data_IF_929392830831
#
_entry.id   IF_929392830831
#
_cell.length_a   1.000
_cell.length_b   1.000
_cell.length_c   1.000
_cell.angle_alpha   90.00
_cell.angle_beta   90.00
_cell.angle_gamma   90.00
#
_symmetry.space_group_name_H-M   'P 1'
#
loop_
_entity.id
_entity.type
_entity.pdbx_description
1 polymer ?
#
# COMPACT_ATOMS: atom_id res chain seq x y z
N UNK A 1 -8.12 -16.71 25.76
CA UNK A 1 -8.20 -17.81 24.07
C UNK A 1 -7.01 -17.34 23.85
N UNK A 2 -5.76 -18.40 24.01
CA UNK A 2 -4.38 -17.87 23.16
C UNK A 2 -4.58 -18.58 21.70
N UNK A 3 -4.63 -17.89 20.58
CA UNK A 3 -4.74 -18.85 19.79
C UNK A 3 -3.09 -19.13 19.12
N UNK A 4 -2.90 -20.16 18.41
CA UNK A 4 -1.44 -20.40 17.61
C UNK A 4 -1.19 -20.17 16.10
N UNK A 5 -0.44 -19.25 15.55
CA UNK A 5 -0.55 -18.93 14.02
C UNK A 5 0.36 -19.85 13.83
N UNK A 6 0.33 -20.66 12.53
CA UNK A 6 1.62 -21.46 11.95
C UNK A 6 1.30 -21.28 10.45
N UNK A 7 2.53 -20.95 9.62
CA UNK A 7 2.76 -20.11 8.05
C UNK A 7 3.65 -19.84 7.96
N UNK A 8 3.62 -19.42 6.33
CA UNK A 8 4.20 -18.14 5.81
C UNK A 8 3.49 -17.18 5.32
N UNK A 9 3.87 -15.92 5.38
CA UNK A 9 3.50 -14.70 4.78
C UNK A 9 4.35 -13.68 4.40
N UNK A 10 4.14 -13.54 3.15
CA UNK A 10 4.87 -13.24 1.97
C UNK A 10 4.61 -11.60 1.41
N UNK A 11 5.31 -11.09 1.14
CA UNK A 11 5.62 -9.50 0.95
C UNK A 11 4.70 -8.38 1.77
N UNK A 12 4.62 -8.87 3.14
CA UNK A 12 4.27 -8.14 4.05
C UNK A 12 5.12 -6.42 4.42
N UNK A 13 4.35 -5.90 4.34
CA UNK A 13 4.72 -4.20 4.19
C UNK A 13 5.04 -3.90 5.74
N UNK A 14 6.26 -3.33 6.37
CA UNK A 14 6.46 -3.64 7.89
C UNK A 14 6.56 -4.61 8.32
N UNK A 15 6.99 -5.81 7.89
CA UNK A 15 6.86 -7.34 8.72
C UNK A 15 8.02 -7.33 9.79
N UNK A 16 8.70 -6.35 10.15
CA UNK A 16 9.66 -6.27 11.12
C UNK A 16 9.40 -5.30 11.77
N UNK A 17 7.83 -4.96 12.47
CA UNK A 17 7.34 -4.36 13.42
C UNK A 17 6.99 -5.21 14.78
N UNK A 18 7.21 -4.32 15.72
CA UNK A 18 7.12 -5.31 17.01
C UNK A 18 5.57 -5.66 17.03
N UNK A 19 4.31 -5.15 16.38
CA UNK A 19 3.39 -5.60 16.64
C UNK A 19 2.80 -5.58 15.01
N UNK A 20 2.35 -6.98 14.79
CA UNK A 20 1.56 -7.69 13.44
C UNK A 20 0.39 -7.64 13.67
N UNK A 21 -0.53 -7.42 13.04
CA UNK A 21 -2.05 -7.61 12.60
C UNK A 21 -1.76 -8.80 11.39
N UNK A 22 -2.21 -10.22 11.58
CA UNK A 22 -2.26 -10.95 10.70
C UNK A 22 -3.86 -11.74 10.66
N UNK A 23 -4.12 -11.86 9.45
CA UNK A 23 -4.97 -12.70 8.79
C UNK A 23 -4.45 -13.68 8.65
N UNK A 24 -5.66 -14.70 9.78
CA UNK A 24 -5.32 -16.22 9.45
C UNK A 24 -6.62 -17.32 8.96
N UNK A 25 -6.35 -18.67 8.76
CA UNK A 25 -7.48 -19.26 8.94
C UNK A 25 -7.88 -20.12 10.43
N UNK A 26 -9.14 -19.67 10.67
CA UNK A 26 -9.55 -20.20 11.82
C UNK A 26 -10.67 -21.32 12.05
N UNK A 27 -10.95 -21.80 10.88
CA UNK A 27 -12.42 -22.51 10.94
C UNK A 27 -11.29 -23.76 9.74
N UNK A 28 -11.52 -24.76 10.21
CA UNK A 28 -11.01 -26.01 9.76
C UNK A 28 -12.05 -26.57 8.58
N UNK A 29 -11.71 -26.89 7.43
CA UNK A 29 -12.43 -26.97 5.84
C UNK A 29 -12.94 -26.32 5.25
N UNK A 30 -12.56 -24.86 5.61
CA UNK A 30 -13.25 -23.65 4.79
C UNK A 30 -12.02 -23.63 3.91
N UNK A 31 -12.48 -22.80 2.54
CA UNK A 31 -11.46 -22.53 1.61
C UNK A 31 -11.34 -20.75 1.15
N UNK A 32 -12.70 -20.13 1.40
CA UNK A 32 -12.89 -19.10 1.46
C UNK A 32 -12.49 -17.78 2.75
N UNK A 33 -13.11 -16.26 2.39
CA UNK A 33 -12.71 -15.39 3.37
C UNK A 33 -13.27 -15.93 4.61
N UNK A 34 -14.69 -16.09 4.35
CA UNK A 34 -15.42 -16.49 5.65
C UNK A 34 -14.56 -17.44 6.98
N UNK A 35 -13.88 -17.84 6.29
CA UNK A 35 -12.91 -18.99 7.43
C UNK A 35 -11.69 -17.95 7.89
N UNK A 36 -11.82 -16.64 7.66
CA UNK A 36 -10.62 -16.53 7.85
C UNK A 36 -10.82 -14.97 9.22
N UNK A 37 -10.04 -14.94 10.21
CA UNK A 37 -9.99 -14.20 11.45
C UNK A 37 -8.51 -13.25 11.56
N UNK A 38 -8.95 -12.22 11.85
CA UNK A 38 -7.94 -11.50 12.60
C UNK A 38 -7.02 -11.22 13.87
N UNK A 39 -6.03 -11.38 13.55
CA UNK A 39 -5.13 -11.92 15.34
C UNK A 39 -3.73 -10.66 15.37
N UNK A 40 -4.12 -10.10 16.39
CA UNK A 40 -2.56 -9.50 17.08
C UNK A 40 -1.47 -10.73 17.28
N UNK A 41 -0.17 -10.06 16.97
CA UNK A 41 0.64 -11.39 17.44
C UNK A 41 2.08 -9.62 17.64
N UNK A 42 2.57 -10.24 19.34
CA UNK A 42 3.39 -9.68 19.63
C UNK A 42 4.97 -10.15 19.12
N UNK A 43 5.69 -9.27 18.77
CA UNK A 43 7.22 -9.87 18.80
C UNK A 43 7.89 -9.91 19.80
N UNK A 44 7.90 -9.57 20.85
CA UNK A 44 7.99 -10.25 22.26
C UNK A 44 8.39 -11.81 22.39
N UNK A 45 7.55 -12.33 22.12
CA UNK A 45 7.05 -13.70 21.83
C UNK A 45 7.87 -14.96 21.34
N UNK A 46 9.04 -14.13 20.54
CA UNK A 46 9.87 -14.51 19.74
C UNK A 46 9.72 -15.86 18.85
N UNK A 47 8.50 -15.78 18.28
CA UNK A 47 7.83 -16.82 17.48
C UNK A 47 6.79 -16.77 15.97
N UNK A 48 7.78 -16.06 15.48
CA UNK A 48 7.92 -15.48 14.63
C UNK A 48 9.09 -14.72 13.80
N UNK A 49 9.92 -15.09 12.93
CA UNK A 49 11.12 -15.34 12.11
C UNK A 49 10.52 -14.35 10.71
N UNK A 50 11.67 -13.42 10.78
CA UNK A 50 11.68 -12.49 9.50
C UNK A 50 12.78 -13.48 8.42
N UNK A 51 12.39 -14.17 7.60
CA UNK A 51 13.18 -14.82 6.54
C UNK A 51 14.21 -14.32 5.57
N UNK A 52 13.05 -13.26 4.97
CA UNK A 52 13.90 -12.60 4.31
C UNK A 52 13.23 -11.10 3.80
N UNK A 53 14.21 -10.06 3.91
CA UNK A 53 13.16 -8.77 3.72
C UNK A 53 13.96 -8.73 1.79
N UNK A 54 12.12 -8.08 1.14
CA UNK A 54 12.74 -7.92 -0.34
C UNK A 54 13.30 -6.65 -1.02
N UNK A 55 13.89 -7.26 -2.13
CA UNK A 55 14.76 -5.97 -2.88
C UNK A 55 13.39 -5.82 -3.79
N UNK A 56 13.32 -4.31 -3.33
CA UNK A 56 12.18 -3.68 -4.31
C UNK A 56 12.65 -2.56 -5.31
N UNK A 57 12.03 -2.15 -5.75
CA UNK A 57 12.45 -1.10 -6.89
C UNK A 57 12.41 0.30 -6.22
N UNK A 58 11.24 0.48 -5.19
CA UNK A 58 11.19 1.65 -4.31
C UNK A 58 10.63 1.45 -2.89
N UNK A 59 10.33 2.50 -2.23
CA UNK A 59 10.02 2.59 -0.76
C UNK A 59 10.75 1.47 -0.02
N UNK A 60 12.31 1.86 -0.02
CA UNK A 60 13.31 0.87 0.51
C UNK A 60 13.30 0.58 1.99
N UNK A 61 12.84 1.97 2.49
CA UNK A 61 13.09 2.36 4.12
C UNK A 61 11.68 1.51 4.95
N UNK A 62 11.02 0.87 4.21
CA UNK A 62 9.77 0.46 4.45
C UNK A 62 10.31 -1.08 4.65
N UNK A 63 10.41 -1.87 5.21
CA UNK A 63 10.82 -3.33 5.10
C UNK A 63 9.47 -4.20 4.55
N UNK A 64 9.94 -4.97 3.35
CA UNK A 64 8.78 -6.19 3.20
C UNK A 64 9.07 -7.30 3.25
N UNK A 65 8.63 -7.97 3.72
CA UNK A 65 9.24 -9.21 4.58
C UNK A 65 8.63 -10.50 4.28
N UNK A 66 9.14 -11.68 4.31
CA UNK A 66 8.87 -13.06 4.26
C UNK A 66 9.02 -13.02 5.30
N UNK A 67 7.45 -13.68 6.20
CA UNK A 67 7.41 -13.75 7.53
C UNK A 67 7.45 -15.42 7.70
N UNK A 68 8.09 -16.03 8.89
CA UNK A 68 7.85 -17.30 9.64
C UNK A 68 7.13 -17.65 10.43
N UNK A 69 5.49 -18.27 10.54
CA UNK A 69 5.06 -18.32 11.83
C UNK A 69 5.14 -19.60 12.41
N UNK A 70 5.47 -19.59 13.68
CA UNK A 70 5.95 -20.86 14.50
C UNK A 70 5.49 -20.88 15.46
N UNK A 71 4.39 -22.06 16.02
CA UNK A 71 3.27 -22.25 16.75
C UNK A 71 3.44 -20.75 17.71
N UNK A 72 3.25 -19.34 16.84
CA UNK A 72 2.91 -18.14 17.02
C UNK A 72 2.13 -17.61 18.07
N UNK A 73 2.07 -17.34 19.63
CA UNK A 73 0.88 -17.16 20.60
C UNK A 73 0.54 -15.76 19.79
N UNK A 74 -1.39 -15.81 19.54
CA UNK A 74 -1.64 -14.32 19.38
C UNK A 74 -3.51 -14.36 19.30
N UNK A 75 -3.49 -13.21 19.91
CA UNK A 75 -4.59 -12.55 20.57
C UNK A 75 -5.96 -12.30 19.72
N UNK A 76 -6.94 -12.87 19.29
CA UNK A 76 -8.32 -12.65 18.42
C UNK A 76 -8.44 -11.23 18.48
N UNK A 77 -8.54 -10.76 17.50
CA UNK A 77 -9.38 -9.11 17.04
C UNK A 77 -10.36 -9.32 16.69
N UNK A 78 -11.32 -8.48 17.47
CA UNK A 78 -12.89 -8.58 17.56
C UNK A 78 -13.37 -10.07 17.21
N UNK A 79 -14.48 -10.16 16.19
CA UNK A 79 -15.13 -11.19 16.16
C UNK A 79 -14.43 -12.14 15.27
N UNK A 80 -14.23 -13.45 15.29
CA UNK A 80 -14.30 -14.94 14.59
C UNK A 80 -15.02 -14.89 13.27
N UNK A 81 -14.13 -14.85 12.41
CA UNK A 81 -14.56 -15.09 10.86
C UNK A 81 -14.46 -13.80 10.26
N UNK A 82 -14.48 -13.09 10.87
CA UNK A 82 -14.75 -11.67 10.44
C UNK A 82 -13.51 -10.70 10.11
N UNK A 83 -12.32 -11.77 9.85
CA UNK A 83 -11.12 -10.81 9.41
C UNK A 83 -10.89 -10.56 8.38
N UNK A 84 -11.41 -10.79 7.12
CA UNK A 84 -11.19 -10.59 6.25
C UNK A 84 -12.67 -9.41 5.71
N UNK A 85 -13.71 -10.10 5.99
CA UNK A 85 -14.41 -9.42 5.53
C UNK A 85 -14.68 -7.33 6.07
N UNK A 86 -14.46 -7.72 7.49
CA UNK A 86 -15.34 -6.65 8.28
C UNK A 86 -13.34 -5.77 8.49
N UNK A 87 -12.46 -6.26 9.13
CA UNK A 87 -11.42 -5.69 9.34
C UNK A 87 -9.94 -5.21 8.42
N UNK A 88 -9.91 -6.50 7.23
CA UNK A 88 -9.06 -6.39 6.40
C UNK A 88 -9.60 -5.77 5.46
N UNK A 89 -10.58 -5.65 4.82
CA UNK A 89 -11.57 -4.94 3.49
C UNK A 89 -11.23 -3.22 4.07
N UNK A 90 -11.41 -3.00 5.21
CA UNK A 90 -11.61 -1.56 5.73
C UNK A 90 -10.25 -1.13 5.64
N UNK A 91 -9.06 -1.72 6.21
CA UNK A 91 -8.09 -1.10 6.29
C UNK A 91 -7.21 -1.20 5.16
N UNK A 92 -7.59 -2.02 4.07
CA UNK A 92 -7.50 -1.49 1.98
C UNK A 92 -7.88 -0.94 1.85
N UNK A 93 -8.99 -0.93 2.20
CA UNK A 93 -9.99 0.15 1.15
C UNK A 93 -9.18 1.72 1.57
N UNK A 94 -8.73 2.19 2.74
CA UNK A 94 -7.68 3.35 3.07
C UNK A 94 -6.39 3.38 2.70
N UNK A 95 -6.11 2.20 2.66
CA UNK A 95 -4.79 2.21 2.09
C UNK A 95 -4.61 2.50 0.89
N UNK A 96 -5.40 1.67 -0.10
CA UNK A 96 -5.86 2.65 -1.35
C UNK A 96 -5.59 3.86 -2.01
N UNK A 97 -6.82 4.35 -1.11
CA UNK A 97 -6.75 5.71 -0.93
C UNK A 97 -5.17 6.57 -1.20
N UNK A 98 -4.51 6.23 -0.11
CA UNK A 98 -3.42 6.92 0.08
C UNK A 98 -2.17 6.26 -0.75
N UNK A 99 -2.08 5.14 -1.52
CA UNK A 99 -1.71 4.66 -2.64
C UNK A 99 -1.45 5.60 -3.84
N UNK A 100 -3.17 5.81 -3.84
CA UNK A 100 -3.86 7.12 -5.26
C UNK A 100 -2.69 8.49 -4.26
N UNK A 101 -2.97 8.69 -3.46
CA UNK A 101 -2.63 9.93 -3.38
C UNK A 101 -0.81 10.05 -3.75
N UNK A 102 0.06 8.91 -3.03
CA UNK A 102 1.19 9.06 -3.36
C UNK A 102 1.70 8.74 -4.76
N UNK A 103 0.45 7.80 -5.71
CA UNK A 103 1.26 8.17 -7.29
C UNK A 103 1.32 9.37 -7.81
N UNK A 104 -0.12 10.19 -7.36
CA UNK A 104 -0.46 11.68 -7.96
C UNK A 104 0.80 12.63 -7.70
N UNK A 105 1.41 12.29 -6.02
CA UNK A 105 2.46 12.77 -5.60
C UNK A 105 3.55 12.66 -6.64
N UNK A 106 3.84 11.59 -6.42
CA UNK A 106 5.40 10.65 -7.30
C UNK A 106 5.21 11.39 -8.87
N UNK A 107 4.05 11.76 -9.60
CA UNK A 107 3.62 12.19 -10.78
C UNK A 107 3.80 13.52 -11.03
N UNK A 108 3.19 14.14 -10.02
CA UNK A 108 3.56 15.72 -10.00
C UNK A 108 4.94 16.33 -9.86
N UNK A 109 5.88 15.44 -8.94
CA UNK A 109 7.08 15.52 -8.70
C UNK A 109 8.13 15.34 -9.93
N UNK A 110 8.02 13.78 -10.57
CA UNK A 110 8.81 13.50 -11.89
C UNK A 110 7.95 14.62 -13.22
N UNK A 111 7.25 15.88 -12.93
CA UNK A 111 6.69 16.90 -13.96
C UNK A 111 7.38 17.43 -13.62
N UNK A 112 7.37 18.09 -12.62
CA UNK A 112 8.35 19.40 -12.18
C UNK A 112 9.97 19.49 -12.21
N UNK A 113 10.59 18.19 -12.01
CA UNK A 113 12.18 17.68 -12.82
C UNK A 113 12.29 17.74 -13.92
N UNK A 114 11.04 17.56 -15.25
CA UNK A 114 10.80 17.35 -16.64
C UNK A 114 10.70 18.47 -16.83
N UNK A 115 10.00 19.16 -16.22
CA UNK A 115 9.68 20.41 -16.85
C UNK A 115 11.22 21.34 -16.41
N UNK A 116 11.73 21.26 -14.93
CA UNK A 116 13.26 22.13 -14.71
C UNK A 116 14.29 22.12 -15.68
N UNK A 117 14.27 20.79 -15.74
CA UNK A 117 15.22 20.68 -17.16
C UNK A 117 15.36 20.30 -18.61
N UNK A 118 13.82 20.89 -18.96
CA UNK A 118 13.48 21.21 -20.71
C UNK A 118 13.25 23.11 -19.97
N UNK A 119 13.39 23.26 -19.40
CA UNK A 119 14.05 24.77 -19.60
C UNK A 119 15.19 25.16 -19.62
N UNK A 120 15.85 24.11 -18.98
CA UNK A 120 17.03 24.54 -18.76
C UNK A 120 18.18 23.90 -19.69
N UNK A 121 18.02 22.92 -19.85
CA UNK A 121 18.17 22.27 -21.60
C UNK A 121 18.55 22.63 -22.77
N UNK A 122 19.62 23.08 -23.43
CA UNK A 122 19.49 23.64 -24.38
C UNK A 122 20.30 22.53 -25.70
N UNK A 123 19.35 22.57 -27.01
CA UNK A 123 19.92 22.26 -28.12
C UNK A 123 19.49 22.79 -29.11
N UNK A 124 21.19 23.03 -30.12
CA UNK A 124 19.94 23.46 -31.83
C UNK A 124 20.04 25.05 -31.37
N UNK A 125 20.64 25.63 -30.80
CA UNK A 125 20.72 27.28 -29.94
C UNK A 125 19.28 27.48 -29.13
N UNK A 126 18.93 26.68 -28.82
CA UNK A 126 17.33 26.87 -27.81
C UNK A 126 17.07 25.95 -27.16
N UNK A 127 16.17 26.45 -25.53
CA UNK A 127 15.77 25.85 -24.92
C UNK A 127 15.00 24.48 -25.49
N UNK A 128 15.07 23.27 -24.69
CA UNK A 128 14.12 22.40 -25.15
C UNK A 128 12.85 22.13 -24.94
N UNK A 129 11.99 23.00 -24.18
CA UNK A 129 10.93 22.93 -24.17
C UNK A 129 10.53 23.70 -25.53
N UNK A 130 10.89 24.09 -26.06
CA UNK A 130 10.47 24.99 -27.50
C UNK A 130 10.56 23.90 -28.51
N UNK A 131 11.06 22.75 -28.31
CA UNK A 131 10.58 21.93 -29.71
C UNK A 131 8.89 21.17 -28.90
N UNK A 132 8.54 20.79 -30.77
CA UNK A 132 6.56 20.52 -30.48
C UNK A 132 6.58 19.15 -29.70
N UNK A 133 7.85 17.96 -30.17
CA UNK A 133 7.79 16.67 -29.26
C UNK A 133 7.99 16.53 -27.97
N UNK A 134 8.95 17.83 -27.41
CA UNK A 134 9.44 17.73 -25.59
C UNK A 134 7.54 18.71 -25.14
N UNK A 135 7.23 19.49 -25.75
CA UNK A 135 6.74 20.53 -25.54
C UNK A 135 4.80 19.67 -25.15
N UNK A 136 4.83 18.84 -26.20
CA UNK A 136 3.43 17.53 -25.97
C UNK A 136 3.60 16.93 -24.90
N UNK A 137 4.81 15.95 -24.66
CA UNK A 137 5.06 15.25 -23.58
C UNK A 137 4.45 16.17 -22.72
N UNK A 138 5.63 16.92 -22.05
CA UNK A 138 4.79 17.64 -20.76
C UNK A 138 3.45 18.18 -20.45
N UNK A 139 2.93 18.65 -21.86
CA UNK A 139 1.63 18.97 -21.77
C UNK A 139 0.53 17.54 -21.36
N UNK A 140 1.05 16.60 -22.58
CA UNK A 140 0.20 15.63 -22.01
C UNK A 140 0.55 15.18 -20.63
N UNK A 141 2.19 15.30 -19.77
CA UNK A 141 1.82 15.04 -18.15
C UNK A 141 1.11 15.58 -17.84
N UNK A 142 1.15 16.97 -17.59
CA UNK A 142 0.37 17.92 -16.77
C UNK A 142 -1.20 17.66 -17.17
N UNK A 143 -1.95 17.44 -17.95
CA UNK A 143 -3.11 16.89 -18.30
C UNK A 143 -3.23 16.02 -17.66
N UNK A 144 -2.54 14.90 -17.48
CA UNK A 144 -2.74 13.36 -17.01
C UNK A 144 -2.76 13.34 -15.47
N UNK A 145 -1.80 14.39 -15.01
CA UNK A 145 -1.89 14.80 -13.49
C UNK A 145 -3.18 15.63 -13.04
N UNK A 146 -3.03 16.47 -13.71
CA UNK A 146 -4.95 16.63 -13.19
C UNK A 146 -6.32 16.13 -13.03
N UNK A 147 -5.85 15.43 -14.13
CA UNK A 147 -7.19 14.51 -14.65
C UNK A 147 -7.10 13.36 -13.22
N UNK A 148 -6.04 12.81 -13.08
CA UNK A 148 -5.86 11.91 -11.91
C UNK A 148 -5.72 12.59 -10.31
N UNK A 149 -5.75 14.01 -10.34
CA UNK A 149 -5.73 14.49 -8.78
C UNK A 149 -7.43 15.13 -8.67
N UNK A 150 -7.86 14.93 -9.89
CA UNK A 150 -9.47 15.28 -9.69
C UNK A 150 -10.31 14.41 -9.50
N UNK A 151 -9.84 12.87 -9.74
CA UNK A 151 -10.24 11.91 -9.80
C UNK A 151 -10.34 11.26 -8.20
N UNK A 152 -8.80 11.19 -7.35
CA UNK A 152 -8.14 11.58 -6.60
C UNK A 152 -8.95 11.95 -5.63
N UNK A 153 -9.33 13.30 -5.93
CA UNK A 153 -9.99 14.13 -4.85
C UNK A 153 -11.79 14.02 -4.64
N UNK A 154 -12.52 13.70 -6.01
CA UNK A 154 -13.78 13.62 -5.86
C UNK A 154 -13.88 11.82 -4.82
N UNK A 155 -12.94 10.91 -5.45
CA UNK A 155 -13.31 9.18 -4.52
C UNK A 155 -12.90 9.77 -3.24
N UNK A 156 -12.10 10.41 -2.88
CA UNK A 156 -11.83 11.09 -1.37
C UNK A 156 -13.33 11.28 -0.91
N UNK A 157 -14.23 12.27 -1.45
CA UNK A 157 -14.96 13.12 -1.08
C UNK A 157 -16.46 11.57 -1.03
N UNK A 158 -16.27 10.83 -1.90
CA UNK A 158 -17.25 10.01 -1.99
C UNK A 158 -16.95 8.77 -0.43
N UNK A 159 -15.95 8.79 -0.87
CA UNK A 159 -15.64 7.60 0.64
C UNK A 159 -15.83 8.69 2.28
N UNK A 160 -15.37 9.85 2.10
CA UNK A 160 -15.84 10.52 3.16
C UNK A 160 -17.27 10.62 3.50
N UNK A 161 -18.09 10.52 2.23
CA UNK A 161 -19.86 10.36 2.32
C UNK A 161 -20.52 9.12 2.60
N UNK A 162 -19.69 8.26 2.17
CA UNK A 162 -19.73 7.01 2.45
C UNK A 162 -19.54 6.64 3.99
N UNK A 163 -18.21 6.43 4.71
CA UNK A 163 -18.60 6.81 6.09
C UNK A 163 -19.36 7.55 7.01
N UNK A 164 -19.74 8.84 6.27
CA UNK A 164 -20.87 9.81 7.15
C UNK A 164 -21.91 8.65 7.33
N UNK A 165 -22.68 8.14 6.66
CA UNK A 165 -23.75 7.34 6.50
C UNK A 165 -24.15 6.07 6.48
N UNK A 166 -22.39 5.23 6.68
CA UNK A 166 -22.58 3.76 7.56
C UNK A 166 -23.05 4.01 8.86
#
# INVERSE_FOLDING_TARGET
NCWRLNGVKRFITNGDADIQLVLARSEEGTTDGRGLSYFLYDRRDNAVTVRRIENKLGIKGSPTAELVFNNAPALLIGERRMGLIKYVMSLMNGARLGVGAQSVGLAEAAYHEALNYAQQREQFGKAIINFPQVYEMLGTMRAKIDATRSLLYETSRFVDLYKAYD
#
